data_IF_102765347813
#
_entry.id   IF_102765347813
#
_cell.length_a   1.000
_cell.length_b   1.000
_cell.length_c   1.000
_cell.angle_alpha   90.00
_cell.angle_beta   90.00
_cell.angle_gamma   90.00
#
_symmetry.space_group_name_H-M   'P 1'
#
loop_
_entity.id
_entity.type
_entity.pdbx_description
1 polymer ?
#
# COMPACT_ATOMS: atom_id res chain seq x y z
N UNK A 1 -0.08 -20.10 0.20
CA UNK A 1 -1.07 -20.81 -0.17
C UNK A 1 -2.17 -19.95 -1.44
N UNK A 2 -2.51 -19.66 -2.31
CA UNK A 2 -3.32 -18.97 -2.46
C UNK A 2 -4.58 -19.29 -2.52
N UNK A 3 -5.54 -18.62 -1.82
CA UNK A 3 -7.29 -18.91 -1.44
C UNK A 3 -7.75 -18.64 -2.66
N UNK A 4 -8.72 -19.28 -3.50
CA UNK A 4 -9.76 -18.66 -3.86
C UNK A 4 -10.79 -18.31 -3.23
N UNK A 5 -11.42 -17.03 -3.24
CA UNK A 5 -12.76 -16.06 -2.53
C UNK A 5 -13.68 -15.80 -4.01
N UNK A 6 -14.81 -16.47 -3.53
CA UNK A 6 -15.82 -15.72 -4.49
C UNK A 6 -16.65 -15.31 -3.67
N UNK A 7 -16.88 -14.84 -2.54
CA UNK A 7 -17.52 -13.96 -1.78
C UNK A 7 -17.47 -12.72 -1.51
N UNK A 8 -18.04 -11.64 -1.93
CA UNK A 8 -17.97 -9.84 -1.13
C UNK A 8 -18.02 -10.24 0.36
N UNK A 9 -18.14 -11.23 1.14
CA UNK A 9 -18.44 -11.44 2.87
C UNK A 9 -16.76 -11.80 3.24
N UNK A 10 -16.17 -11.54 2.05
CA UNK A 10 -15.36 -12.52 2.43
C UNK A 10 -14.22 -11.49 3.62
N UNK A 11 -13.62 -11.31 4.59
CA UNK A 11 -13.30 -10.58 5.56
C UNK A 11 -12.01 -9.56 5.35
N UNK A 12 -11.29 -9.93 3.70
CA UNK A 12 -10.52 -9.00 3.51
C UNK A 12 -10.88 -8.35 2.34
N UNK A 13 -11.79 -8.82 1.21
CA UNK A 13 -12.45 -8.06 0.42
C UNK A 13 -13.27 -6.60 1.14
N UNK A 14 -14.15 -7.35 2.15
CA UNK A 14 -14.55 -6.03 3.40
C UNK A 14 -14.04 -5.23 3.65
N UNK A 15 -12.59 -5.76 4.46
CA UNK A 15 -11.77 -4.71 4.83
C UNK A 15 -10.82 -3.88 3.92
N UNK A 16 -10.38 -4.50 2.55
CA UNK A 16 -10.06 -3.31 1.22
C UNK A 16 -11.12 -2.77 0.99
N UNK A 17 -12.60 -2.70 0.70
CA UNK A 17 -13.70 -1.93 0.48
C UNK A 17 -13.64 -0.48 1.57
N UNK A 18 -13.59 -1.10 3.12
CA UNK A 18 -13.73 -0.06 4.03
C UNK A 18 -12.46 1.12 3.69
N UNK A 19 -10.90 0.46 3.52
CA UNK A 19 -9.87 1.16 3.45
C UNK A 19 -9.56 2.24 2.28
N UNK A 20 -10.84 2.40 1.16
CA UNK A 20 -10.88 3.18 0.74
C UNK A 20 -11.33 4.65 1.51
N UNK A 21 -11.41 4.47 2.51
CA UNK A 21 -12.47 5.53 3.23
C UNK A 21 -11.16 5.98 4.50
N UNK A 22 -10.81 7.11 4.11
CA UNK A 22 -9.74 7.91 5.44
C UNK A 22 -9.79 7.13 6.85
N UNK A 23 -11.40 7.77 7.29
CA UNK A 23 -11.60 7.23 8.80
C UNK A 23 -11.66 6.00 9.12
N UNK A 24 -11.36 4.90 8.20
CA UNK A 24 -11.33 3.53 8.30
C UNK A 24 -9.39 2.61 8.48
N UNK A 25 -8.90 4.08 7.42
CA UNK A 25 -7.44 3.60 7.60
C UNK A 25 -7.35 4.16 8.99
N UNK A 26 -7.38 5.53 8.98
CA UNK A 26 -6.57 5.72 10.55
C UNK A 26 -7.36 4.92 11.46
N UNK A 27 -8.42 4.67 11.75
CA UNK A 27 -8.85 3.93 12.96
C UNK A 27 -8.24 2.46 13.08
N UNK A 28 -7.90 1.84 11.53
CA UNK A 28 -7.06 0.24 11.28
C UNK A 28 -5.78 0.11 11.43
N UNK A 29 -5.24 1.42 11.29
CA UNK A 29 -3.66 1.47 11.00
C UNK A 29 -3.53 0.78 9.76
N UNK A 30 -4.29 0.70 8.58
CA UNK A 30 -3.93 0.19 7.18
C UNK A 30 -4.03 1.01 6.46
N UNK A 31 -3.79 0.56 5.03
CA UNK A 31 -3.65 1.46 3.71
C UNK A 31 -3.68 0.33 2.82
N UNK A 32 -4.22 0.43 1.72
CA UNK A 32 -4.11 0.18 0.10
C UNK A 32 -2.97 0.33 -0.92
N UNK A 33 -2.11 -0.64 -1.32
CA UNK A 33 -1.03 0.13 -1.93
C UNK A 33 -1.61 -1.15 -3.53
N UNK A 34 -1.86 -0.39 -4.75
CA UNK A 34 -2.01 -1.27 -5.84
C UNK A 34 -1.17 -1.49 -6.38
N UNK A 35 -0.37 -2.49 -7.50
CA UNK A 35 0.13 -2.58 -8.58
C UNK A 35 1.51 -3.74 -7.94
N UNK A 36 1.73 -4.16 -9.34
CA UNK A 36 3.01 -5.35 -9.48
C UNK A 36 4.65 -4.31 -8.59
N UNK A 37 4.82 -3.02 -9.29
CA UNK A 37 5.85 -2.37 -8.72
C UNK A 37 5.54 -1.90 -6.82
N UNK A 38 4.35 -1.29 -6.65
CA UNK A 38 4.12 -1.61 -4.75
C UNK A 38 4.12 -3.04 -4.21
N UNK A 39 3.69 -4.22 -4.66
CA UNK A 39 4.44 -5.52 -4.51
C UNK A 39 5.50 -5.42 -4.52
N UNK A 40 6.47 -5.13 -5.44
CA UNK A 40 8.36 -5.19 -5.43
C UNK A 40 8.92 -4.32 -4.07
N UNK A 41 8.29 -2.96 -3.84
CA UNK A 41 8.56 -1.80 -2.98
C UNK A 41 8.33 -2.38 -1.50
N UNK A 42 7.25 -3.35 -1.31
CA UNK A 42 7.08 -3.79 -0.09
C UNK A 42 7.75 -5.23 0.42
N UNK A 43 7.67 -5.76 -0.92
CA UNK A 43 8.77 -7.10 -0.26
C UNK A 43 10.07 -6.56 -0.30
N UNK A 44 10.72 -5.55 -0.83
CA UNK A 44 11.95 -5.01 -0.25
C UNK A 44 12.41 -4.18 0.86
N UNK A 45 10.79 -3.71 1.78
CA UNK A 45 10.88 -2.63 2.87
C UNK A 45 10.65 -4.00 3.78
N UNK A 46 10.63 -3.16 4.78
CA UNK A 46 10.13 -3.48 6.40
C UNK A 46 8.67 -3.45 6.30
N UNK A 47 7.68 -2.68 5.51
CA UNK A 47 6.35 -2.75 5.85
C UNK A 47 5.66 -4.22 6.02
N UNK A 48 4.94 -4.27 6.45
CA UNK A 48 4.14 -5.85 6.72
C UNK A 48 2.76 -5.64 6.02
N UNK A 49 2.64 -6.70 5.73
CA UNK A 49 1.63 -7.00 4.76
C UNK A 49 0.52 -7.76 5.81
N UNK A 50 -1.04 -7.22 5.59
CA UNK A 50 -2.05 -7.85 5.80
C UNK A 50 -2.30 -8.95 5.87
N UNK A 51 -2.94 -8.78 4.14
CA UNK A 51 -3.50 -9.12 2.76
C UNK A 51 -2.87 -9.19 1.43
N UNK A 52 -2.66 -9.91 0.44
CA UNK A 52 -2.73 -9.68 -0.70
C UNK A 52 -4.30 -10.29 -1.81
N UNK A 53 -5.10 -9.48 -2.07
CA UNK A 53 -5.39 -9.50 -3.06
C UNK A 53 -5.44 -9.88 -4.59
N UNK A 54 -5.82 -10.72 -5.55
CA UNK A 54 -5.48 -10.89 -6.60
C UNK A 54 -6.45 -11.15 -7.55
N UNK A 55 -6.66 -10.74 -8.84
CA UNK A 55 -7.08 -11.40 -9.77
C UNK A 55 -6.57 -12.31 -11.05
N UNK A 56 -7.47 -12.98 -11.70
CA UNK A 56 -7.37 -13.08 -12.94
C UNK A 56 -6.13 -12.72 -13.97
N UNK A 57 -5.93 -11.46 -14.14
CA UNK A 57 -5.05 -10.43 -14.82
C UNK A 57 -3.81 -11.13 -13.97
N UNK A 58 -3.79 -10.84 -12.49
CA UNK A 58 -2.28 -10.72 -12.37
C UNK A 58 -1.92 -12.32 -12.56
N UNK A 59 -2.40 -13.09 -12.31
CA UNK A 59 -2.04 -14.36 -12.97
C UNK A 59 -1.88 -14.79 -14.14
N UNK A 60 -2.15 -13.70 -14.68
CA UNK A 60 -1.06 -14.08 -16.71
C UNK A 60 0.26 -13.09 -16.67
N UNK A 61 0.30 -12.67 -15.71
CA UNK A 61 1.98 -11.92 -15.36
C UNK A 61 3.00 -13.16 -15.61
N UNK A 62 4.08 -12.65 -15.88
CA UNK A 62 4.82 -14.05 -16.09
C UNK A 62 6.06 -13.76 -14.78
N UNK A 63 5.53 -12.86 -13.72
CA UNK A 63 6.36 -12.12 -12.73
C UNK A 63 5.34 -12.74 -11.55
N UNK A 64 4.60 -13.22 -11.78
CA UNK A 64 3.59 -13.02 -11.18
C UNK A 64 3.58 -14.10 -9.72
N UNK A 65 4.08 -15.84 -10.21
CA UNK A 65 4.70 -16.45 -9.41
C UNK A 65 6.04 -16.16 -8.46
N UNK A 66 7.02 -15.83 -9.15
CA UNK A 66 8.65 -15.54 -8.45
C UNK A 66 7.69 -14.50 -7.48
N UNK A 67 6.91 -13.58 -7.60
CA UNK A 67 6.90 -12.27 -6.79
C UNK A 67 5.65 -12.48 -5.15
N UNK A 68 4.53 -13.84 -5.91
CA UNK A 68 3.80 -14.31 -4.57
C UNK A 68 4.89 -15.22 -3.95
N UNK A 69 5.91 -16.19 -4.34
CA UNK A 69 6.84 -17.13 -3.97
C UNK A 69 7.68 -15.84 -2.66
N UNK A 70 8.06 -14.89 -3.01
CA UNK A 70 8.53 -14.29 -2.23
C UNK A 70 8.17 -13.59 -0.65
N UNK A 71 6.78 -13.52 -0.55
CA UNK A 71 5.72 -13.42 0.27
C UNK A 71 5.17 -14.36 1.75
N UNK A 72 6.08 -13.94 2.56
CA UNK A 72 5.46 -14.44 3.82
C UNK A 72 4.61 -15.73 3.49
N UNK A 73 4.59 -16.88 4.07
CA UNK A 73 3.72 -18.00 3.93
C UNK A 73 2.39 -17.99 5.51
N UNK A 74 3.11 -16.77 5.54
CA UNK A 74 1.59 -16.47 6.91
C UNK A 74 0.77 -15.59 6.50
N UNK A 75 1.47 -14.47 5.26
CA UNK A 75 0.11 -13.86 4.89
C UNK A 75 -0.82 -14.18 3.94
N UNK A 76 -1.50 -13.86 4.24
CA UNK A 76 -3.05 -14.37 3.30
C UNK A 76 -3.42 -14.11 2.33
N UNK A 77 -2.83 -14.79 0.63
CA UNK A 77 -3.13 -14.11 -0.50
C UNK A 77 -4.29 -14.59 -0.68
N UNK A 78 -5.73 -13.75 -1.58
CA UNK A 78 -6.59 -14.09 -1.52
C UNK A 78 -6.80 -13.97 -3.20
N UNK A 79 -7.51 -15.09 -4.28
CA UNK A 79 -7.45 -14.57 -5.27
C UNK A 79 -9.34 -14.39 -5.64
N UNK A 80 -9.35 -13.15 -6.07
CA UNK A 80 -11.00 -13.04 -6.40
C UNK A 80 -11.70 -12.50 -7.42
N UNK A 81 -12.96 -12.78 -8.05
CA UNK A 81 -13.13 -12.29 -9.48
C UNK A 81 -12.91 -11.35 -9.61
N UNK A 82 -12.64 -10.45 -11.17
CA UNK A 82 -12.59 -9.70 -11.58
C UNK A 82 -13.49 -8.37 -11.45
N UNK A 83 -14.49 -8.63 -11.28
CA UNK A 83 -15.71 -8.13 -10.80
C UNK A 83 -15.50 -7.74 -9.20
N UNK A 84 -15.19 -8.72 -8.31
CA UNK A 84 -14.79 -8.11 -6.97
C UNK A 84 -13.60 -6.90 -7.04
N UNK A 85 -12.40 -7.82 -7.81
CA UNK A 85 -11.07 -7.03 -7.92
C UNK A 85 -11.51 -5.40 -8.26
N UNK A 86 -12.40 -5.27 -9.56
CA UNK A 86 -12.71 -3.68 -9.87
C UNK A 86 -13.67 -2.70 -8.64
N UNK A 87 -14.65 -3.06 -7.94
CA UNK A 87 -15.28 -2.60 -6.84
C UNK A 87 -14.20 -2.28 -5.18
N UNK A 88 -12.64 -2.80 -5.41
CA UNK A 88 -11.55 -2.47 -4.61
C UNK A 88 -10.82 -1.66 -5.04
N UNK A 89 -10.29 -1.56 -6.67
CA UNK A 89 -9.35 -0.26 -6.56
C UNK A 89 -10.02 0.59 -6.90
N UNK A 90 -8.71 1.35 -6.74
CA UNK A 90 -9.23 3.03 -6.98
C UNK A 90 -8.31 3.32 -8.32
N UNK A 91 -8.01 2.47 -9.08
CA UNK A 91 -7.71 3.18 -10.49
C UNK A 91 -8.76 2.48 -11.79
N UNK A 92 -8.44 3.36 -13.08
CA UNK A 92 -9.59 2.94 -13.76
C UNK A 92 -9.31 1.56 -14.64
N UNK A 93 -7.96 1.47 -14.41
CA UNK A 93 -6.79 0.08 -15.33
C UNK A 93 -6.17 -0.47 -14.10
N UNK A 94 -7.36 -1.43 -13.35
CA UNK A 94 -6.83 -2.15 -12.27
C UNK A 94 -5.31 -3.13 -12.56
N UNK A 95 -4.72 -2.96 -11.87
CA UNK A 95 -2.92 -3.54 -11.91
C UNK A 95 -2.89 -5.23 -11.35
N UNK A 96 -4.31 -5.37 -11.17
CA UNK A 96 -4.67 -7.15 -10.36
C UNK A 96 -3.86 -7.34 -9.34
N UNK A 97 -2.96 -6.45 -8.96
CA UNK A 97 -2.83 -7.02 -7.44
C UNK A 97 -3.12 -5.46 -6.72
N UNK A 98 -3.82 -5.92 -5.22
CA UNK A 98 -3.76 -4.94 -4.36
C UNK A 98 -3.42 -5.89 -3.30
N UNK A 99 -2.79 -4.38 -2.25
CA UNK A 99 -2.04 -4.74 -1.01
C UNK A 99 -2.78 -4.53 0.24
N UNK A 100 -3.13 -5.32 1.25
CA UNK A 100 -3.26 -4.36 2.52
C UNK A 100 -2.38 -3.91 3.03
N UNK A 101 -1.58 -3.00 3.98
CA UNK A 101 -0.57 -3.23 4.30
C UNK A 101 -1.30 -2.24 5.62
N UNK A 102 0.10 -2.63 7.08
CA UNK A 102 -0.07 -2.12 8.20
C UNK A 102 0.72 -0.35 7.86
N UNK A 103 0.16 0.49 8.57
CA UNK A 103 0.65 1.92 8.67
C UNK A 103 1.99 1.75 9.41
N UNK A 104 3.28 2.46 9.36
CA UNK A 104 3.35 2.56 10.63
C UNK A 104 3.99 4.25 11.02
N UNK A 105 3.79 4.40 11.97
CA UNK A 105 3.77 5.28 12.84
C UNK A 105 5.30 5.77 13.38
N UNK A 106 5.54 7.39 13.15
CA UNK A 106 7.20 7.58 13.53
C UNK A 106 6.55 8.59 14.81
N UNK A 107 7.15 8.53 16.07
CA UNK A 107 7.22 9.87 16.39
C UNK A 107 8.28 11.12 16.52
N UNK A 108 7.85 12.50 16.63
CA UNK A 108 8.81 13.23 16.29
C UNK A 108 10.21 12.79 17.30
N UNK A 109 10.42 12.10 18.10
CA UNK A 109 11.51 12.06 18.53
C UNK A 109 12.44 11.08 17.96
N UNK A 110 11.57 9.95 17.61
CA UNK A 110 12.63 8.80 16.37
C UNK A 110 12.61 9.61 15.44
N UNK A 111 12.12 10.62 14.52
CA UNK A 111 12.41 11.34 13.57
C UNK A 111 13.48 12.31 13.77
N UNK A 112 13.86 13.07 14.93
CA UNK A 112 15.06 13.68 15.33
C UNK A 112 15.60 12.42 15.72
N UNK A 113 15.90 11.82 16.34
CA UNK A 113 16.68 10.62 16.48
C UNK A 113 17.87 9.80 15.20
N UNK A 114 17.52 10.53 13.85
CA UNK A 114 18.12 9.99 12.69
C UNK A 114 19.32 10.89 12.18
N UNK A 115 20.33 10.10 12.18
CA UNK A 115 21.84 10.72 11.48
C UNK A 115 21.88 12.33 10.81
N UNK A 116 21.14 11.84 9.99
CA UNK A 116 20.78 13.05 9.01
C UNK A 116 19.84 14.14 9.44
N UNK A 117 19.99 15.38 9.77
CA UNK A 117 18.93 16.02 9.63
C UNK A 117 18.72 16.86 8.82
N UNK A 118 18.22 16.59 7.44
CA UNK A 118 17.72 17.12 6.30
C UNK A 118 16.33 16.42 6.38
N UNK A 119 15.26 17.25 6.63
CA UNK A 119 13.79 17.25 6.50
C UNK A 119 13.45 18.08 5.83
N UNK A 120 12.11 17.75 5.38
CA UNK A 120 11.47 18.48 4.11
C UNK A 120 10.33 19.34 4.93
N UNK A 121 9.79 19.84 4.90
CA UNK A 121 8.48 20.38 5.61
C UNK A 121 7.38 21.23 4.03
N UNK A 122 6.44 19.92 3.84
CA UNK A 122 5.10 20.15 2.71
C UNK A 122 4.03 20.49 3.54
N UNK A 123 3.76 22.39 3.34
CA UNK A 123 2.92 22.32 4.19
C UNK A 123 1.96 23.13 2.91
N UNK A 124 0.30 22.57 3.12
CA UNK A 124 -0.83 23.01 2.52
C UNK A 124 -0.69 22.42 1.03
N UNK A 125 -0.34 21.50 1.08
CA UNK A 125 -0.60 20.86 -0.45
C UNK A 125 -1.18 19.96 -0.89
N UNK A 126 -1.98 20.56 -1.57
CA UNK A 126 -3.85 19.82 -1.92
C UNK A 126 -3.56 18.71 -3.07
N UNK A 127 -2.93 19.49 -3.87
CA UNK A 127 -3.14 17.88 -5.16
C UNK A 127 -1.79 16.89 -4.11
N UNK A 128 -2.62 15.58 -4.40
CA UNK A 128 -2.07 13.92 -4.03
C UNK A 128 -0.74 13.82 -4.75
N UNK A 129 -0.44 14.29 -6.50
CA UNK A 129 0.27 14.06 -7.22
C UNK A 129 1.49 14.88 -6.53
N UNK A 130 1.49 16.36 -7.07
CA UNK A 130 2.64 17.39 -6.15
C UNK A 130 2.90 16.80 -4.68
N UNK A 131 2.29 16.49 -4.10
CA UNK A 131 2.88 15.82 -2.23
C UNK A 131 3.58 14.81 -3.17
N UNK A 132 2.89 13.32 -3.73
CA UNK A 132 3.78 12.23 -4.14
C UNK A 132 5.37 12.49 -4.80
N UNK A 133 5.09 13.54 -5.54
CA UNK A 133 6.58 14.19 -6.32
C UNK A 133 7.33 14.73 -5.06
N UNK A 134 7.03 15.41 -3.89
CA UNK A 134 8.08 16.04 -3.49
C UNK A 134 8.53 15.15 -2.33
N UNK A 135 7.36 14.09 -1.90
CA UNK A 135 7.97 12.75 -0.96
C UNK A 135 8.97 11.96 -2.18
N UNK A 136 8.80 11.64 -3.57
CA UNK A 136 9.46 11.01 -4.34
C UNK A 136 11.16 12.07 -3.95
N UNK A 137 10.98 12.75 -4.26
CA UNK A 137 11.99 13.48 -5.08
C UNK A 137 13.25 14.24 -3.27
N UNK A 138 11.85 14.21 -2.48
CA UNK A 138 13.09 14.42 -1.42
C UNK A 138 13.40 13.35 -0.55
N UNK A 139 13.17 11.78 -0.80
CA UNK A 139 13.99 10.81 -0.49
C UNK A 139 14.81 10.70 -1.76
N UNK A 140 14.61 10.70 -2.73
CA UNK A 140 15.93 10.62 -3.66
C UNK A 140 17.22 11.73 -3.65
N UNK A 141 16.60 13.24 -2.71
CA UNK A 141 18.09 13.38 -2.56
C UNK A 141 18.80 13.10 -0.92
N UNK A 142 17.62 12.27 -0.51
CA UNK A 142 18.27 11.89 0.62
C UNK A 142 17.96 12.42 2.24
N UNK A 143 17.04 13.06 1.85
CA UNK A 143 15.97 13.45 3.06
C UNK A 143 15.58 12.40 3.89
N UNK A 144 15.94 12.36 5.16
CA UNK A 144 15.39 11.37 6.27
C UNK A 144 13.95 11.83 6.78
N UNK A 145 13.69 12.72 6.55
CA UNK A 145 12.04 12.85 6.97
C UNK A 145 11.21 13.91 5.96
N UNK A 146 10.31 13.65 5.29
CA UNK A 146 8.70 14.59 4.79
C UNK A 146 7.81 15.07 5.93
N UNK A 147 7.85 15.75 6.94
CA UNK A 147 6.82 16.42 7.51
C UNK A 147 5.79 16.88 6.55
N UNK A 148 4.50 16.65 7.11
CA UNK A 148 2.75 17.04 6.22
C UNK A 148 2.29 17.47 7.26
N UNK A 149 2.14 18.63 7.10
CA UNK A 149 0.75 19.46 8.25
C UNK A 149 -0.60 19.06 7.57
N UNK A 150 -1.45 19.38 8.53
CA UNK A 150 -2.98 19.31 7.64
C UNK A 150 -3.25 20.24 7.00
N UNK A 151 -4.14 20.03 6.06
CA UNK A 151 -4.16 20.05 4.63
C UNK A 151 -3.58 20.20 3.66
N UNK A 152 -2.79 19.11 3.50
CA UNK A 152 -2.11 17.93 2.72
C UNK A 152 -2.78 17.22 2.49
#
# INVERSE_FOLDING_TARGET
MVKQVFSRDNQYVKQARQLKQRKCRDKKGLFLLEGIRGLEDVLRSSYELEAILINSFFMKNPRAEELLSKVDKYVPICQVSDNIFKELTLTESPPGVLLIIKQKEYSLDQIFAFESKFMVVADGIQDPGNLGTIIRTSGAAGASAVLVTKGC
#
